data_IF_217934284586
#
_entry.id   IF_217934284586
#
_cell.length_a   1.000
_cell.length_b   1.000
_cell.length_c   1.000
_cell.angle_alpha   90.00
_cell.angle_beta   90.00
_cell.angle_gamma   90.00
#
_symmetry.space_group_name_H-M   'P 1'
#
loop_
_entity.id
_entity.type
_entity.pdbx_description
1 polymer ?
#
# COMPACT_ATOMS: atom_id res chain seq x y z
N UNK A 1 -23.98 12.55 -13.50
CA UNK A 1 -23.02 11.72 -13.41
C UNK A 1 -22.60 11.57 -13.15
N UNK A 2 -22.70 11.44 -12.99
CA UNK A 2 -21.76 11.25 -13.25
C UNK A 2 -21.48 10.41 -13.56
N UNK A 3 -21.40 10.52 -13.21
CA UNK A 3 -20.60 10.34 -13.72
C UNK A 3 -20.31 10.57 -13.84
N UNK A 4 -19.94 9.97 -13.62
CA UNK A 4 -19.88 9.59 -13.68
C UNK A 4 -18.90 9.77 -13.99
N UNK A 5 -18.72 10.14 -13.53
CA UNK A 5 -17.84 9.97 -13.58
C UNK A 5 -17.38 9.26 -13.71
N UNK A 6 -17.58 9.55 -13.39
CA UNK A 6 -16.71 8.84 -13.90
C UNK A 6 -15.91 8.81 -14.14
N UNK A 7 -16.20 8.46 -13.69
CA UNK A 7 -15.65 8.26 -13.84
C UNK A 7 -14.80 8.18 -13.50
N UNK A 8 -16.19 7.99 -14.36
CA UNK A 8 -15.53 7.92 -13.21
C UNK A 8 -14.24 7.73 -13.14
N UNK A 9 -13.57 8.67 -12.74
CA UNK A 9 -12.18 8.45 -12.63
C UNK A 9 -11.88 7.30 -11.64
N UNK A 10 -10.98 6.82 -12.18
CA UNK A 10 -10.81 5.17 -11.24
C UNK A 10 -9.81 5.87 -9.90
N UNK A 11 -10.07 4.92 -9.54
CA UNK A 11 -9.68 5.51 -8.17
C UNK A 11 -7.95 4.61 -8.34
N UNK A 12 -7.45 5.45 -7.11
CA UNK A 12 -5.92 4.40 -7.55
C UNK A 12 -5.67 3.71 -6.20
N UNK A 13 -5.16 2.78 -6.81
CA UNK A 13 -4.32 1.93 -5.75
C UNK A 13 -2.99 2.16 -4.98
N UNK A 14 -2.87 2.22 -3.89
CA UNK A 14 -1.40 2.52 -3.19
C UNK A 14 -0.76 0.88 -2.64
N UNK A 15 0.28 0.85 -2.51
CA UNK A 15 1.19 -0.49 -1.78
C UNK A 15 2.35 0.70 -1.12
N UNK A 16 1.86 0.19 0.30
CA UNK A 16 3.55 0.38 1.36
C UNK A 16 3.89 -0.98 1.91
N UNK A 17 5.27 -0.77 1.54
CA UNK A 17 6.47 -1.68 1.98
C UNK A 17 6.84 -1.06 2.50
N UNK A 18 6.71 -1.68 4.14
CA UNK A 18 8.20 -1.55 4.76
C UNK A 18 6.87 -0.22 6.13
N UNK A 19 6.50 -0.18 6.79
CA UNK A 19 5.97 0.26 7.07
C UNK A 19 6.95 0.81 8.46
N UNK A 20 7.35 0.21 9.46
CA UNK A 20 7.89 1.37 10.58
C UNK A 20 7.08 2.40 10.55
N UNK A 21 7.41 3.51 11.38
CA UNK A 21 7.14 5.05 12.19
C UNK A 21 6.24 5.22 10.73
N UNK A 22 7.22 5.81 10.00
CA UNK A 22 7.13 6.81 8.93
C UNK A 22 5.81 5.98 7.86
N UNK A 23 6.17 4.71 7.58
CA UNK A 23 5.60 3.93 6.59
C UNK A 23 3.86 3.57 7.04
N UNK A 24 4.12 3.34 8.59
CA UNK A 24 2.62 3.23 9.03
C UNK A 24 1.55 4.91 9.07
N UNK A 25 2.34 5.79 9.66
CA UNK A 25 2.04 6.62 9.37
C UNK A 25 1.06 7.40 8.27
N UNK A 26 2.06 7.02 7.14
CA UNK A 26 1.52 7.46 5.55
C UNK A 26 0.73 6.14 5.14
N UNK A 27 0.64 5.34 5.47
CA UNK A 27 -0.30 4.43 5.02
C UNK A 27 -1.65 4.48 5.42
N UNK A 28 -1.27 5.07 6.97
CA UNK A 28 -2.82 5.13 8.03
C UNK A 28 -3.24 6.33 6.98
N UNK A 29 -2.87 7.25 6.39
CA UNK A 29 -3.18 8.56 6.71
C UNK A 29 -3.91 8.44 4.97
N UNK A 30 -3.00 7.35 4.03
CA UNK A 30 -3.92 7.20 2.78
C UNK A 30 -5.13 6.47 3.10
N UNK A 31 -5.50 6.08 4.13
CA UNK A 31 -6.57 4.96 4.39
C UNK A 31 -7.26 6.15 4.96
N UNK A 32 -7.00 6.53 5.48
CA UNK A 32 -8.45 8.20 5.81
C UNK A 32 -8.56 8.92 4.83
N UNK A 33 -7.47 8.88 3.95
CA UNK A 33 -8.11 10.01 2.50
C UNK A 33 -8.72 9.11 1.68
N UNK A 34 -9.17 8.00 2.30
CA UNK A 34 -9.98 7.39 1.08
C UNK A 34 -9.39 6.56 -0.22
N UNK A 35 -8.11 6.09 0.48
CA UNK A 35 -7.11 5.44 -0.92
C UNK A 35 -7.86 3.96 -0.36
N UNK A 36 -7.53 2.89 -1.43
CA UNK A 36 -7.23 2.11 -1.87
C UNK A 36 -5.87 1.27 -1.12
N UNK A 37 -5.45 0.78 -0.57
CA UNK A 37 -4.42 0.38 0.10
C UNK A 37 -3.86 -0.74 0.23
N UNK A 38 -2.79 -1.46 0.07
CA UNK A 38 -2.28 -2.67 0.53
C UNK A 38 -0.86 -2.24 1.74
N UNK A 39 -0.81 -2.80 2.27
CA UNK A 39 0.16 -2.25 3.16
C UNK A 39 1.45 -4.05 3.13
N UNK A 40 2.35 -4.04 3.42
CA UNK A 40 3.50 -5.29 3.66
C UNK A 40 4.35 -4.89 4.62
N UNK A 41 4.53 -6.06 5.42
CA UNK A 41 5.60 -5.39 6.23
C UNK A 41 6.27 -6.96 6.48
N UNK A 42 7.16 -6.96 7.49
CA UNK A 42 8.01 -8.21 7.77
C UNK A 42 7.55 -8.67 9.09
N UNK A 43 7.01 -7.71 10.06
CA UNK A 43 6.72 -7.72 11.27
C UNK A 43 5.35 -8.06 11.69
N UNK A 44 4.64 -9.15 12.06
CA UNK A 44 3.27 -9.44 11.97
C UNK A 44 2.89 -8.62 12.83
N UNK A 45 3.35 -7.62 14.35
CA UNK A 45 2.51 -6.76 15.05
C UNK A 45 2.68 -5.78 14.28
N UNK A 46 2.92 -5.16 13.35
CA UNK A 46 2.90 -3.96 12.80
C UNK A 46 1.68 -4.11 11.46
N UNK A 47 1.67 -5.31 11.11
CA UNK A 47 0.54 -6.10 10.01
C UNK A 47 -0.93 -6.02 11.01
N UNK A 48 -0.61 -6.69 12.49
CA UNK A 48 -2.05 -6.47 13.01
C UNK A 48 -2.76 -4.96 13.23
N UNK A 49 -1.53 -4.33 13.66
CA UNK A 49 -2.16 -2.85 13.75
C UNK A 49 -2.99 -2.09 12.48
N UNK A 50 -2.31 -2.60 11.36
CA UNK A 50 -2.45 -2.20 10.06
C UNK A 50 -4.07 -2.77 9.74
N UNK A 51 -4.52 -3.60 10.21
CA UNK A 51 -5.79 -4.39 9.81
C UNK A 51 -6.73 -3.65 10.50
N UNK A 52 -6.27 -2.67 11.27
CA UNK A 52 -7.61 -1.65 11.33
C UNK A 52 -7.76 -0.74 10.64
N UNK A 53 -6.74 0.11 10.18
CA UNK A 53 -7.22 0.42 8.64
C UNK A 53 -7.30 0.20 7.60
N UNK A 54 -7.05 -1.00 6.85
CA UNK A 54 -6.91 -1.36 5.88
C UNK A 54 -7.23 -3.17 5.63
N UNK A 55 -7.74 -3.75 4.97
CA UNK A 55 -8.40 -4.88 4.94
C UNK A 55 -7.24 -5.80 3.90
N UNK A 56 -5.87 -4.98 3.28
CA UNK A 56 -4.94 -5.83 2.65
C UNK A 56 -3.88 -5.24 3.26
N UNK A 57 -3.85 -6.02 4.14
CA UNK A 57 -2.36 -6.33 5.00
C UNK A 57 -1.98 -7.68 5.15
N UNK A 58 -0.58 -7.01 4.96
CA UNK A 58 0.31 -8.47 4.41
C UNK A 58 1.40 -8.61 5.39
N UNK A 59 1.75 -9.61 5.99
CA UNK A 59 3.18 -9.86 6.16
C UNK A 59 3.86 -10.81 5.61
N UNK A 60 4.89 -10.24 5.29
CA UNK A 60 5.84 -10.79 4.07
C UNK A 60 7.65 -10.56 4.33
N UNK A 61 7.98 -11.79 4.73
CA UNK A 61 9.47 -11.94 4.72
C UNK A 61 9.93 -12.15 3.53
N UNK A 62 9.83 -12.18 2.28
CA UNK A 62 10.42 -12.76 1.35
C UNK A 62 10.04 -11.60 0.41
N UNK A 63 10.41 -10.73 -0.09
CA UNK A 63 9.43 -9.58 -1.40
C UNK A 63 9.97 -10.48 -2.42
N UNK A 64 10.19 -11.76 -2.93
CA UNK A 64 9.85 -12.39 -3.98
C UNK A 64 8.66 -11.06 -5.41
N UNK A 65 8.79 -11.73 -6.19
CA UNK A 65 8.69 -11.43 -7.45
C UNK A 65 7.11 -12.00 -6.85
N UNK A 66 6.87 -13.73 -7.04
CA UNK A 66 5.55 -14.08 -6.69
C UNK A 66 4.88 -13.78 -5.48
N UNK A 67 5.81 -13.39 -4.12
CA UNK A 67 5.22 -13.47 -3.31
C UNK A 67 4.53 -11.59 -3.73
N UNK A 68 4.78 -11.09 -4.07
CA UNK A 68 4.39 -9.57 -4.76
C UNK A 68 3.05 -9.59 -5.79
N UNK A 69 3.23 -10.53 -6.41
CA UNK A 69 2.24 -10.93 -7.55
C UNK A 69 1.04 -11.42 -6.71
N UNK A 70 1.32 -12.35 -5.72
CA UNK A 70 -0.02 -12.93 -5.27
C UNK A 70 -0.51 -11.60 -4.22
N UNK A 71 -0.43 -10.94 -3.93
CA UNK A 71 -0.96 -9.53 -3.29
C UNK A 71 -0.99 -8.75 -3.79
N UNK A 72 -1.43 -8.76 -5.27
CA UNK A 72 -1.70 -7.72 -5.99
C UNK A 72 -0.68 -6.56 -6.35
N UNK A 73 0.00 -6.70 -6.39
CA UNK A 73 1.27 -5.43 -6.19
C UNK A 73 1.24 -4.82 -7.98
N UNK A 74 1.12 -5.98 -8.71
CA UNK A 74 0.90 -5.41 -10.03
C UNK A 74 -0.41 -4.26 -10.31
N UNK A 75 -1.13 -4.45 -9.87
CA UNK A 75 -2.51 -3.70 -9.62
C UNK A 75 -2.40 -2.41 -8.86
N UNK A 76 -1.12 -1.92 -8.56
CA UNK A 76 -0.91 -0.86 -7.84
C UNK A 76 -0.56 0.12 -8.95
N UNK A 77 -1.29 1.56 -8.46
CA UNK A 77 -0.62 2.49 -9.01
C UNK A 77 0.52 3.51 -8.60
N UNK A 78 0.88 3.21 -7.28
CA UNK A 78 1.98 3.81 -6.79
C UNK A 78 2.53 2.90 -5.62
N UNK A 79 3.61 2.42 -6.12
CA UNK A 79 4.43 1.42 -4.92
C UNK A 79 5.74 2.89 -3.90
N UNK A 80 5.51 2.66 -2.47
CA UNK A 80 5.82 3.08 -2.08
C UNK A 80 6.66 2.18 -1.08
N UNK A 81 8.15 2.56 -0.90
CA UNK A 81 9.09 1.20 -0.38
C UNK A 81 9.83 2.10 0.25
N UNK A 82 9.60 1.64 2.08
CA UNK A 82 10.19 2.75 2.96
C UNK A 82 11.40 1.80 3.60
N UNK A 83 12.78 2.80 3.29
CA UNK A 83 13.74 1.36 3.68
C UNK A 83 14.27 1.45 5.17
N UNK A 84 14.34 3.09 5.16
CA UNK A 84 14.72 3.64 7.33
C UNK A 84 13.63 4.81 7.10
N UNK A 85 14.05 5.34 8.65
CA UNK A 85 13.24 5.97 8.98
C UNK A 85 12.40 7.37 8.34
N UNK A 86 13.45 7.98 7.56
CA UNK A 86 13.03 8.91 6.60
C UNK A 86 13.47 8.77 5.35
N UNK A 87 13.88 7.34 4.49
CA UNK A 87 14.29 7.53 3.48
C UNK A 87 13.04 6.51 3.02
N UNK A 88 12.80 6.64 1.50
CA UNK A 88 11.80 5.67 0.54
C UNK A 88 12.06 6.61 -0.64
N UNK A 89 11.50 5.18 -1.17
CA UNK A 89 11.30 5.29 -2.93
C UNK A 89 9.50 5.61 -3.28
N UNK A 90 9.34 6.05 -3.87
CA UNK A 90 7.90 5.81 -4.83
C UNK A 90 7.61 5.28 -6.17
N UNK A 91 7.54 4.59 -6.67
CA UNK A 91 7.24 4.04 -7.69
C UNK A 91 5.98 3.91 -8.39
N UNK A 92 5.84 4.56 -9.91
CA UNK A 92 4.88 4.61 -9.79
C UNK A 92 4.49 3.73 -11.55
N UNK A 93 3.51 2.88 -11.38
CA UNK A 93 3.65 1.83 -12.24
C UNK A 93 2.63 2.48 -13.43
N UNK A 94 2.98 2.45 -14.66
CA UNK A 94 3.12 3.17 -15.94
C UNK A 94 1.89 1.95 -16.74
N UNK A 95 0.62 1.92 -16.69
CA UNK A 95 0.17 0.61 -17.54
C UNK A 95 -0.56 0.91 -18.68
#
# INVERSE_FOLDING_TARGET
ERTMRNNAKKEKLYAVIGLGRFGFSLAKRLAEAGKDLIVIDRKETVINDAVTFTDNAYMMTDLSKENLRNVGIQNCDTVIVVLIASSFFIIRLQR
#
